data_IF_212699955769
#
_entry.id   IF_212699955769
#
_cell.length_a   1.000
_cell.length_b   1.000
_cell.length_c   1.000
_cell.angle_alpha   90.00
_cell.angle_beta   90.00
_cell.angle_gamma   90.00
#
_symmetry.space_group_name_H-M   'P 1'
#
loop_
_entity.id
_entity.type
_entity.pdbx_description
1 polymer ?
#
# COMPACT_ATOMS: atom_id res chain seq x y z
N UNK A 1 -16.71 12.19 -19.31
CA UNK A 1 -16.84 13.61 -20.46
C UNK A 1 -15.74 14.00 -20.93
N UNK A 2 -14.69 14.35 -20.29
CA UNK A 2 -12.94 14.73 -21.18
C UNK A 2 -12.81 13.94 -22.32
N UNK A 3 -12.84 12.61 -22.06
CA UNK A 3 -12.07 11.74 -22.91
C UNK A 3 -13.49 11.94 -24.16
N UNK A 4 -14.54 12.02 -24.10
CA UNK A 4 -15.61 11.75 -25.10
C UNK A 4 -15.23 13.40 -26.14
N UNK A 5 -15.17 14.53 -25.17
CA UNK A 5 -15.30 15.88 -25.53
C UNK A 5 -13.97 16.38 -26.55
N UNK A 6 -12.37 15.58 -26.15
CA UNK A 6 -11.15 14.90 -26.99
C UNK A 6 -11.18 13.85 -28.09
N UNK A 7 -12.03 13.00 -27.69
CA UNK A 7 -12.13 11.93 -28.94
C UNK A 7 -14.01 11.60 -29.40
N UNK A 8 -14.32 12.71 -30.09
CA UNK A 8 -16.08 13.01 -30.51
C UNK A 8 -16.25 11.83 -31.34
N UNK A 9 -15.90 11.32 -32.24
CA UNK A 9 -15.70 10.15 -32.82
C UNK A 9 -15.97 8.81 -32.28
N UNK A 10 -15.32 8.65 -31.13
CA UNK A 10 -14.88 7.28 -30.09
C UNK A 10 -16.11 7.09 -29.62
N UNK A 11 -16.36 5.40 -29.43
CA UNK A 11 -17.51 5.11 -28.64
C UNK A 11 -16.63 5.48 -26.76
N UNK A 12 -17.24 6.09 -26.18
CA UNK A 12 -16.04 6.02 -24.78
C UNK A 12 -17.50 5.32 -24.06
N UNK A 13 -16.67 4.76 -22.96
CA UNK A 13 -17.35 3.96 -21.71
C UNK A 13 -16.97 4.35 -20.23
N UNK A 14 -17.77 3.86 -19.17
CA UNK A 14 -16.79 4.23 -18.25
C UNK A 14 -16.82 2.58 -17.54
N UNK A 15 -16.04 2.22 -16.83
CA UNK A 15 -16.28 1.07 -15.77
C UNK A 15 -15.73 1.73 -14.44
N UNK A 16 -16.74 1.81 -13.52
CA UNK A 16 -16.24 1.63 -12.48
C UNK A 16 -16.95 0.89 -10.79
N UNK A 17 -15.80 0.76 -10.39
CA UNK A 17 -16.06 0.11 -8.76
C UNK A 17 -16.48 -1.46 -8.71
N UNK A 18 -17.64 -1.96 -8.06
CA UNK A 18 -18.22 -3.30 -8.14
C UNK A 18 -18.65 -3.21 -9.75
N UNK A 19 -18.55 -4.69 -9.85
CA UNK A 19 -18.94 -4.56 -11.51
C UNK A 19 -20.75 -4.94 -11.05
N UNK A 20 -21.29 -4.04 -10.91
CA UNK A 20 -23.11 -4.19 -10.96
C UNK A 20 -23.55 -4.82 -11.68
N UNK A 21 -24.66 -4.78 -12.10
CA UNK A 21 -25.33 -5.83 -13.30
C UNK A 21 -24.80 -5.29 -14.71
N UNK A 22 -24.47 -4.19 -15.05
CA UNK A 22 -24.26 -3.36 -16.03
C UNK A 22 -22.79 -3.46 -16.48
N UNK A 23 -21.67 -3.79 -15.73
CA UNK A 23 -20.27 -4.20 -15.79
C UNK A 23 -19.87 -4.86 -16.91
N UNK A 24 -20.50 -5.90 -16.75
CA UNK A 24 -20.18 -7.38 -18.04
C UNK A 24 -20.77 -7.06 -19.12
N UNK A 25 -21.13 -6.19 -19.52
CA UNK A 25 -22.10 -6.02 -20.41
C UNK A 25 -21.02 -4.84 -21.38
N UNK A 26 -20.65 -3.51 -20.43
CA UNK A 26 -19.14 -2.61 -20.96
C UNK A 26 -18.18 -3.60 -21.60
N UNK A 27 -17.99 -4.82 -20.20
CA UNK A 27 -16.45 -5.80 -21.07
C UNK A 27 -17.02 -6.34 -22.19
N UNK A 28 -17.98 -7.13 -22.33
CA UNK A 28 -18.81 -7.12 -23.36
C UNK A 28 -18.19 -6.79 -24.79
N UNK A 29 -19.31 -5.66 -24.89
CA UNK A 29 -19.13 -4.59 -25.91
C UNK A 29 -17.53 -4.12 -26.26
N UNK A 30 -16.88 -3.98 -25.25
CA UNK A 30 -15.35 -3.49 -25.54
C UNK A 30 -14.82 -4.55 -26.25
N UNK A 31 -14.83 -5.67 -25.68
CA UNK A 31 -13.96 -7.06 -26.18
C UNK A 31 -14.57 -7.02 -27.90
N UNK A 32 -15.87 -6.86 -28.16
CA UNK A 32 -16.18 -7.14 -29.58
C UNK A 32 -16.75 -5.86 -30.11
N UNK A 33 -15.60 -4.59 -30.09
CA UNK A 33 -15.41 -3.58 -30.57
C UNK A 33 -16.91 -2.74 -30.66
N UNK A 34 -17.53 -3.09 -29.85
CA UNK A 34 -18.85 -1.76 -29.96
C UNK A 34 -18.30 -0.67 -29.33
N UNK A 35 -17.52 -0.42 -28.42
CA UNK A 35 -16.71 0.48 -27.50
C UNK A 35 -15.32 0.77 -28.11
N UNK A 36 -15.08 1.97 -28.27
CA UNK A 36 -13.24 2.32 -28.60
C UNK A 36 -12.33 2.62 -27.39
N UNK A 37 -12.73 3.29 -26.75
CA UNK A 37 -12.07 3.72 -25.44
C UNK A 37 -13.27 3.45 -24.42
N UNK A 38 -12.42 2.20 -23.32
CA UNK A 38 -13.01 2.01 -21.67
C UNK A 38 -12.10 2.60 -21.27
N UNK A 39 -12.93 3.86 -20.08
CA UNK A 39 -12.26 4.28 -19.20
C UNK A 39 -12.62 3.96 -17.63
N UNK A 40 -11.37 3.71 -16.80
CA UNK A 40 -12.26 3.20 -15.69
C UNK A 40 -10.87 2.66 -14.17
N UNK A 41 -11.31 2.63 -13.34
CA UNK A 41 -9.97 2.51 -12.30
C UNK A 41 -9.28 0.89 -12.29
N UNK A 42 -8.54 0.37 -11.40
CA UNK A 42 -7.66 -0.63 -11.12
C UNK A 42 -8.78 -1.93 -12.01
N UNK A 43 -9.90 -1.84 -11.37
CA UNK A 43 -11.08 -2.79 -11.75
C UNK A 43 -10.62 -3.55 -13.19
N UNK A 44 -10.72 -2.58 -14.10
CA UNK A 44 -10.83 -3.12 -15.74
C UNK A 44 -8.87 -3.71 -15.61
N UNK A 45 -7.94 -3.65 -14.85
CA UNK A 45 -7.16 -4.63 -14.77
C UNK A 45 -7.13 -6.10 -14.21
N UNK A 46 -8.35 -6.31 -13.98
CA UNK A 46 -8.64 -8.05 -12.89
C UNK A 46 -9.28 -8.41 -13.86
N UNK A 47 -9.00 -10.00 -14.38
CA UNK A 47 -9.61 -11.03 -15.32
C UNK A 47 -9.82 -10.46 -16.34
N UNK A 48 -9.81 -9.55 -17.17
CA UNK A 48 -10.49 -9.42 -18.40
C UNK A 48 -9.10 -9.39 -19.56
N UNK A 49 -9.39 -10.45 -20.48
CA UNK A 49 -8.53 -10.54 -21.82
C UNK A 49 -9.07 -10.36 -23.41
N UNK A 50 -8.85 -8.91 -23.58
CA UNK A 50 -8.78 -8.10 -24.95
C UNK A 50 -8.10 -7.73 -25.92
N UNK A 51 -8.78 -8.86 -26.53
CA UNK A 51 -7.84 -9.76 -28.21
C UNK A 51 -7.06 -8.46 -29.11
N UNK A 52 -8.20 -7.52 -29.09
CA UNK A 52 -7.38 -6.19 -29.62
C UNK A 52 -7.73 -4.96 -29.16
N UNK A 53 -7.07 -4.81 -28.06
CA UNK A 53 -6.20 -4.03 -27.11
C UNK A 53 -4.86 -3.14 -27.69
N UNK A 54 -4.78 -2.16 -28.29
CA UNK A 54 -3.71 -1.53 -29.27
C UNK A 54 -2.79 -0.50 -27.79
N UNK A 55 -4.08 -0.16 -27.38
CA UNK A 55 -3.36 1.24 -26.30
C UNK A 55 -3.66 0.34 -24.97
N UNK A 56 -2.50 0.58 -23.96
CA UNK A 56 -3.00 1.00 -22.37
C UNK A 56 -2.74 2.02 -21.89
N UNK A 57 -3.42 3.28 -21.36
CA UNK A 57 -2.67 4.53 -20.76
C UNK A 57 -2.76 4.69 -19.63
N UNK A 58 -1.90 4.53 -18.37
CA UNK A 58 -2.36 4.49 -16.92
C UNK A 58 -1.84 6.46 -17.03
N UNK A 59 -2.73 6.93 -16.31
CA UNK A 59 -2.94 8.47 -16.09
C UNK A 59 -2.74 9.02 -14.66
N UNK A 60 -1.74 9.88 -14.39
CA UNK A 60 -1.95 9.88 -13.16
C UNK A 60 -0.97 8.96 -12.04
N UNK A 61 -0.15 8.23 -12.75
CA UNK A 61 0.36 6.71 -12.08
C UNK A 61 0.93 7.41 -11.12
N UNK A 62 1.78 8.72 -10.59
CA UNK A 62 2.31 8.95 -9.20
C UNK A 62 1.26 8.67 -8.23
N UNK A 63 -0.15 9.06 -8.25
CA UNK A 63 -1.17 8.31 -7.25
C UNK A 63 -0.76 6.85 -6.36
N UNK A 64 -0.65 5.55 -7.78
CA UNK A 64 0.22 4.46 -7.38
C UNK A 64 1.16 4.35 -6.31
N UNK A 65 1.93 5.69 -5.95
CA UNK A 65 3.37 5.52 -5.39
C UNK A 65 2.90 6.73 -3.62
N UNK A 66 1.85 7.54 -4.06
CA UNK A 66 1.03 8.33 -2.72
C UNK A 66 0.66 7.47 -1.57
N UNK A 67 0.79 6.37 -1.30
CA UNK A 67 0.03 5.87 -0.18
C UNK A 67 1.68 5.51 0.57
N UNK A 68 1.68 5.81 2.14
CA UNK A 68 2.19 5.54 2.95
C UNK A 68 2.55 4.27 3.61
N UNK A 69 2.72 3.33 2.79
CA UNK A 69 3.00 1.90 2.68
C UNK A 69 4.16 1.69 2.38
N UNK A 70 4.98 0.89 2.61
CA UNK A 70 6.21 0.49 1.88
C UNK A 70 6.22 -0.74 1.24
N UNK A 71 5.05 -1.26 1.43
CA UNK A 71 4.47 -2.07 -0.06
C UNK A 71 4.39 -1.12 -1.29
N UNK A 72 3.89 0.50 -1.25
CA UNK A 72 3.51 1.28 -2.82
C UNK A 72 4.18 0.70 -3.77
N UNK A 73 5.60 0.75 -3.82
CA UNK A 73 6.56 0.60 -4.87
C UNK A 73 6.07 -0.82 -5.61
N UNK A 74 5.84 -2.02 -5.05
CA UNK A 74 5.50 -3.73 -4.97
C UNK A 74 4.46 -3.19 -5.61
N UNK A 75 3.52 -2.67 -5.18
CA UNK A 75 1.78 -2.69 -5.02
C UNK A 75 1.57 -1.97 -6.95
N UNK A 76 2.37 -0.63 -7.10
CA UNK A 76 2.56 -0.30 -8.13
C UNK A 76 3.05 -0.46 -9.57
N UNK A 77 4.27 -1.21 -8.97
CA UNK A 77 4.90 -2.30 -10.03
C UNK A 77 4.26 -3.82 -10.52
N UNK A 78 3.83 -4.47 -9.79
CA UNK A 78 2.90 -5.44 -9.56
C UNK A 78 1.14 -5.13 -10.81
N UNK A 79 0.34 -3.87 -9.97
CA UNK A 79 -0.43 -3.14 -10.98
C UNK A 79 0.19 -2.97 -12.64
N UNK A 80 1.35 -1.95 -12.48
CA UNK A 80 1.71 -1.26 -13.58
C UNK A 80 2.18 -2.89 -15.35
N UNK A 81 3.05 -3.79 -14.29
CA UNK A 81 2.79 -5.35 -15.06
C UNK A 81 1.83 -5.77 -15.24
N UNK A 82 0.31 -5.97 -14.58
CA UNK A 82 -0.47 -6.22 -15.31
C UNK A 82 -1.12 -6.07 -16.29
N UNK A 83 -0.87 -4.46 -16.71
CA UNK A 83 -1.34 -3.54 -17.56
C UNK A 83 -0.20 -3.54 -18.64
N UNK A 84 0.80 -3.77 -18.42
CA UNK A 84 1.99 -3.95 -19.59
C UNK A 84 1.69 -5.38 -20.08
N UNK A 85 1.32 -6.27 -19.47
CA UNK A 85 1.54 -7.87 -20.23
C UNK A 85 -0.51 -7.76 -21.08
N UNK A 86 -1.67 -7.03 -20.89
CA UNK A 86 -2.43 -6.50 -21.94
C UNK A 86 -2.41 -5.78 -23.02
N UNK A 87 -1.70 -5.41 -23.40
CA UNK A 87 -0.96 -4.15 -24.68
C UNK A 87 -0.19 -5.55 -25.11
N UNK A 88 -0.55 -6.01 -26.78
CA UNK A 88 0.34 -6.44 -27.56
C UNK A 88 -0.05 -7.68 -27.57
N UNK A 89 -1.10 -8.25 -27.36
CA UNK A 89 -1.35 -10.03 -27.32
C UNK A 89 -1.62 -10.25 -29.09
N UNK A 90 -1.14 -11.49 -29.05
CA UNK A 90 -0.92 -12.14 -30.74
C UNK A 90 -0.96 -11.54 -32.11
N UNK A 91 0.33 -11.00 -31.36
CA UNK A 91 1.64 -10.53 -32.85
C UNK A 91 1.37 -9.00 -33.07
N UNK A 92 0.15 -8.19 -32.42
CA UNK A 92 0.18 -6.93 -32.33
C UNK A 92 1.23 -6.05 -31.59
N UNK A 93 1.94 -4.90 -32.20
CA UNK A 93 2.79 -4.09 -30.79
C UNK A 93 1.41 -3.44 -30.48
N UNK A 94 1.58 -3.52 -29.11
CA UNK A 94 0.72 -2.48 -28.35
C UNK A 94 1.15 -1.59 -27.83
N UNK A 95 0.76 -0.25 -27.41
CA UNK A 95 1.50 0.16 -26.71
C UNK A 95 0.83 1.08 -25.51
N UNK A 96 2.08 0.72 -24.35
CA UNK A 96 1.80 0.98 -23.30
C UNK A 96 2.24 2.22 -22.38
N UNK A 97 1.28 3.10 -22.32
CA UNK A 97 1.54 4.49 -22.15
C UNK A 97 1.68 4.87 -19.90
N UNK A 98 2.38 5.60 -19.83
CA UNK A 98 2.46 6.20 -18.48
C UNK A 98 2.43 7.44 -18.29
N UNK A 99 1.60 8.02 -17.75
CA UNK A 99 1.50 9.34 -17.40
C UNK A 99 2.03 9.91 -15.83
N UNK A 100 3.30 10.38 -15.60
CA UNK A 100 3.82 10.31 -14.58
C UNK A 100 4.61 11.87 -14.67
N UNK A 101 4.60 12.74 -13.19
CA UNK A 101 5.39 13.82 -13.36
C UNK A 101 6.75 13.15 -12.42
N UNK A 102 7.19 12.07 -12.15
CA UNK A 102 8.36 11.16 -11.75
C UNK A 102 8.69 10.40 -12.27
N UNK A 103 9.18 10.54 -14.13
CA UNK A 103 9.79 9.42 -14.87
C UNK A 103 10.56 8.52 -14.58
N UNK A 104 11.82 9.40 -13.65
CA UNK A 104 12.75 9.06 -13.01
C UNK A 104 12.73 7.62 -11.65
N UNK A 105 11.32 7.92 -11.43
CA UNK A 105 11.23 6.72 -10.14
C UNK A 105 12.11 5.56 -10.88
N UNK A 106 12.55 4.83 -9.53
CA UNK A 106 12.48 3.30 -9.64
C UNK A 106 11.86 2.14 -10.70
N UNK A 107 10.45 2.06 -10.33
CA UNK A 107 9.64 1.37 -11.13
C UNK A 107 9.32 1.80 -12.39
N UNK A 108 9.20 3.51 -12.63
CA UNK A 108 8.83 3.64 -13.74
C UNK A 108 9.75 3.31 -14.95
N UNK A 109 10.88 3.69 -14.46
CA UNK A 109 12.00 2.90 -15.32
C UNK A 109 12.46 1.49 -15.82
N UNK A 110 12.33 0.60 -14.68
CA UNK A 110 11.94 -0.52 -14.54
C UNK A 110 10.90 -0.76 -15.52
N UNK A 111 9.39 -0.49 -15.59
CA UNK A 111 8.57 -1.02 -16.43
C UNK A 111 9.04 -0.88 -17.85
N UNK A 112 9.70 0.78 -17.79
CA UNK A 112 9.73 1.20 -19.73
C UNK A 112 10.96 0.44 -19.73
N UNK A 113 11.96 -0.10 -19.40
CA UNK A 113 13.03 -1.00 -19.61
C UNK A 113 12.27 -2.24 -20.33
N UNK A 114 13.51 -2.69 -21.26
CA UNK A 114 13.16 -4.01 -21.84
C UNK A 114 13.68 -5.29 -20.99
N UNK A 115 14.57 -4.57 -19.49
CA UNK A 115 15.57 -5.41 -19.09
C UNK A 115 14.69 -6.08 -18.15
N UNK A 116 14.59 -7.62 -17.87
CA UNK A 116 13.59 -8.38 -17.09
C UNK A 116 15.11 -9.07 -15.83
N UNK A 117 15.67 -8.18 -15.10
CA UNK A 117 16.45 -8.37 -14.42
C UNK A 117 15.73 -8.04 -13.15
N UNK A 118 16.56 -8.71 -11.84
CA UNK A 118 15.50 -8.82 -10.22
C UNK A 118 16.21 -7.36 -9.88
N UNK A 119 16.65 -6.10 -10.38
CA UNK A 119 17.13 -5.35 -10.02
C UNK A 119 16.64 -4.41 -9.34
N UNK A 120 15.08 -4.24 -9.34
CA UNK A 120 14.23 -3.47 -8.85
C UNK A 120 13.63 -4.31 -7.79
N UNK A 121 13.69 -5.91 -7.52
CA UNK A 121 13.06 -6.82 -6.27
C UNK A 121 14.58 -6.58 -5.27
N UNK A 122 15.37 -6.42 -5.88
CA UNK A 122 16.89 -6.56 -5.02
C UNK A 122 17.10 -4.97 -4.50
N UNK A 123 16.17 -3.66 -5.14
CA UNK A 123 16.22 -2.70 -4.47
C UNK A 123 15.19 -2.63 -3.66
N UNK A 124 14.23 -2.94 -3.51
CA UNK A 124 13.18 -3.24 -2.65
C UNK A 124 13.36 -4.09 -1.30
N UNK A 125 13.91 -4.54 -1.85
CA UNK A 125 14.66 -5.54 -0.52
C UNK A 125 15.22 -4.86 0.46
N UNK A 126 16.66 -4.41 -0.16
CA UNK A 126 17.64 -3.76 0.21
C UNK A 126 17.10 -2.67 1.48
N UNK A 127 15.92 -1.78 0.92
CA UNK A 127 15.29 -0.79 1.57
C UNK A 127 14.80 -1.29 2.32
N UNK A 128 13.52 -2.27 2.21
CA UNK A 128 13.27 -3.01 3.62
C UNK A 128 14.08 -3.42 4.31
N UNK A 129 14.94 -3.78 4.36
CA UNK A 129 15.98 -4.90 4.78
C UNK A 129 16.68 -3.03 6.16
N UNK A 130 17.34 -2.15 5.37
CA UNK A 130 17.73 -0.66 5.92
C UNK A 130 16.70 -0.69 6.71
N UNK A 131 15.34 -0.28 6.42
CA UNK A 131 14.07 0.44 7.29
C UNK A 131 13.79 -0.66 7.97
N UNK A 132 13.58 -1.87 8.13
CA UNK A 132 13.38 -3.49 8.95
C UNK A 132 11.82 -3.50 8.60
N UNK A 133 11.23 -3.61 7.34
CA UNK A 133 10.06 -4.03 6.57
C UNK A 133 10.26 -5.58 6.66
N UNK A 134 9.13 -5.88 6.28
CA UNK A 134 9.09 -7.12 6.13
C UNK A 134 9.81 -7.82 4.67
N UNK A 135 9.92 -8.74 4.35
CA UNK A 135 10.18 -9.94 5.32
C UNK A 135 10.93 -10.11 5.97
N UNK A 136 11.90 -9.31 6.76
CA UNK A 136 12.92 -9.02 7.65
C UNK A 136 12.49 -8.75 9.02
N UNK A 137 11.58 -8.55 9.07
CA UNK A 137 10.40 -7.91 10.36
C UNK A 137 9.03 -8.56 10.33
N UNK A 138 9.03 -8.89 11.65
CA UNK A 138 6.94 -8.32 11.83
C UNK A 138 6.35 -7.05 12.56
N UNK A 139 5.81 -6.81 11.34
CA UNK A 139 5.36 -5.52 12.30
C UNK A 139 3.78 -5.90 12.62
N UNK A 140 4.05 -4.70 14.09
CA UNK A 140 2.52 -4.63 15.15
C UNK A 140 2.34 -3.62 15.18
N UNK A 141 0.97 -3.60 14.71
CA UNK A 141 0.27 -2.51 15.26
C UNK A 141 -0.51 -1.94 16.28
N UNK A 142 0.09 -0.93 17.52
CA UNK A 142 -0.53 -1.00 18.63
C UNK A 142 -1.52 0.19 18.45
N UNK A 143 -2.85 -0.03 18.74
CA UNK A 143 -3.75 1.35 18.76
C UNK A 143 -4.78 0.96 20.19
N UNK A 144 -4.44 2.52 20.72
CA UNK A 144 -5.12 3.03 21.43
C UNK A 144 -6.35 4.16 21.31
N UNK A 145 -7.37 3.38 21.83
CA UNK A 145 -8.84 4.56 21.44
C UNK A 145 -9.25 5.29 22.79
N UNK A 146 -10.10 6.32 22.48
CA UNK A 146 -10.51 7.09 23.28
C UNK A 146 -11.43 7.99 23.03
N UNK A 147 -12.76 8.74 23.56
CA UNK A 147 -13.16 9.20 23.42
C UNK A 147 -12.81 10.89 23.06
N UNK A 148 -12.19 11.25 23.92
CA UNK A 148 -11.21 12.13 23.83
C UNK A 148 -9.69 12.35 23.35
N UNK A 149 -10.00 13.06 22.56
CA UNK A 149 -8.67 13.16 21.36
C UNK A 149 -7.26 13.33 22.06
N UNK A 150 -7.65 14.30 23.42
CA UNK A 150 -6.35 14.58 24.16
C UNK A 150 -5.64 13.74 24.76
N UNK A 151 -6.66 12.83 25.57
CA UNK A 151 -6.69 11.38 26.40
C UNK A 151 -5.93 10.44 25.14
N UNK A 152 -6.33 10.22 24.10
CA UNK A 152 -6.19 8.63 23.31
C UNK A 152 -4.61 9.51 22.74
N UNK A 153 -4.08 10.37 22.67
CA UNK A 153 -2.78 11.02 22.21
C UNK A 153 -1.72 10.79 23.61
N UNK A 154 -1.98 11.46 24.92
CA UNK A 154 -1.82 11.01 25.75
C UNK A 154 -1.65 9.53 26.49
N UNK A 155 -2.02 9.20 26.17
CA UNK A 155 -2.44 7.37 26.91
C UNK A 155 -1.73 6.88 25.72
N UNK A 156 -1.25 7.02 24.24
CA UNK A 156 -0.61 6.49 23.43
C UNK A 156 0.97 6.91 23.63
N UNK A 157 1.28 8.21 23.70
CA UNK A 157 2.68 8.82 24.02
C UNK A 157 3.16 8.10 25.26
N UNK A 158 2.36 7.91 26.54
CA UNK A 158 2.52 6.60 27.84
C UNK A 158 3.18 5.44 27.25
N UNK A 159 2.29 5.00 26.61
CA UNK A 159 2.52 3.53 26.38
C UNK A 159 3.65 3.50 24.72
N UNK A 160 3.91 4.19 24.33
CA UNK A 160 4.94 4.78 23.63
C UNK A 160 6.05 4.20 24.04
N UNK A 161 6.21 5.17 25.18
CA UNK A 161 7.54 5.31 26.20
C UNK A 161 7.49 3.93 26.77
N UNK A 162 6.84 3.50 27.14
CA UNK A 162 6.87 2.35 28.21
C UNK A 162 7.41 1.36 27.26
N UNK A 163 7.14 0.95 26.23
CA UNK A 163 7.40 0.17 24.97
C UNK A 163 8.81 0.65 24.66
N UNK A 164 8.94 1.77 24.75
CA UNK A 164 10.53 2.17 24.39
C UNK A 164 11.59 1.87 25.30
N UNK A 165 10.87 2.05 26.74
CA UNK A 165 12.13 2.20 27.98
C UNK A 165 11.99 0.62 28.12
N UNK A 166 10.99 -0.64 28.47
CA UNK A 166 11.07 -1.65 28.52
C UNK A 166 12.04 -2.50 27.42
N UNK A 167 12.18 -2.21 26.39
CA UNK A 167 12.82 -2.64 25.15
C UNK A 167 14.25 -2.16 24.96
N UNK A 168 14.64 -0.67 25.40
CA UNK A 168 15.95 -0.01 25.76
C UNK A 168 16.65 1.35 24.83
N UNK A 169 15.11 1.09 23.66
CA UNK A 169 15.16 2.51 22.80
C UNK A 169 15.97 3.39 23.23
N UNK A 170 16.82 3.51 22.74
CA UNK A 170 17.31 4.96 22.80
C UNK A 170 17.59 6.12 21.53
N UNK A 171 16.27 6.12 20.43
CA UNK A 171 15.97 7.19 19.78
C UNK A 171 14.41 7.04 18.77
N UNK A 172 14.92 7.47 17.50
CA UNK A 172 13.75 7.43 16.83
C UNK A 172 13.93 6.72 15.44
N UNK A 173 15.29 6.37 15.12
CA UNK A 173 16.02 5.88 13.88
C UNK A 173 16.51 4.26 14.51
N UNK A 174 16.36 3.45 13.95
CA UNK A 174 16.40 1.95 14.22
C UNK A 174 18.17 2.00 13.89
N UNK A 175 19.07 1.61 14.60
CA UNK A 175 20.58 0.89 14.23
C UNK A 175 20.28 -0.78 13.71
N UNK A 176 21.48 -1.02 13.16
CA UNK A 176 21.23 -2.77 12.62
C UNK A 176 21.27 -3.51 13.74
N UNK A 177 21.51 -2.76 15.03
CA UNK A 177 21.68 -4.06 16.20
C UNK A 177 20.46 -4.02 16.98
N UNK A 178 19.15 -3.02 16.68
CA UNK A 178 18.28 -2.44 17.17
C UNK A 178 17.55 -3.82 16.94
N UNK A 179 16.80 -5.16 17.92
CA UNK A 179 15.75 -6.12 17.42
C UNK A 179 14.45 -5.61 17.43
N UNK A 180 14.19 -3.99 18.47
CA UNK A 180 12.55 -3.90 17.76
C UNK A 180 12.94 -2.30 17.76
N UNK A 181 11.71 -1.89 16.93
CA UNK A 181 12.08 -0.14 16.58
C UNK A 181 10.42 0.21 16.94
N UNK A 182 10.23 1.39 17.56
CA UNK A 182 8.95 1.93 17.84
C UNK A 182 8.91 2.98 17.11
N UNK A 183 8.06 3.84 16.18
CA UNK A 183 7.34 4.70 15.37
C UNK A 183 5.92 5.28 15.85
N UNK A 184 6.03 6.23 15.92
CA UNK A 184 4.61 7.07 16.70
C UNK A 184 4.87 7.36 18.14
N UNK A 185 4.01 7.62 18.69
CA UNK A 185 2.15 7.65 18.07
C UNK A 185 1.95 8.95 17.50
N UNK A 186 1.06 8.38 16.12
CA UNK A 186 0.51 8.72 15.08
C UNK A 186 -1.08 8.52 14.69
N UNK A 187 -1.64 9.54 14.15
CA UNK A 187 -2.59 9.12 13.34
C UNK A 187 -3.44 8.50 12.88
N UNK A 188 -3.90 7.78 12.40
CA UNK A 188 -4.46 6.64 11.21
C UNK A 188 -5.03 7.64 10.13
N UNK A 189 -4.64 6.75 8.93
CA UNK A 189 -5.40 7.38 7.84
C UNK A 189 -7.16 7.80 8.64
N UNK A 190 -7.69 6.43 8.70
CA UNK A 190 -8.78 6.98 9.48
C UNK A 190 -8.97 6.71 11.39
N UNK A 191 -8.85 8.29 11.60
CA UNK A 191 -8.46 8.26 13.06
C UNK A 191 -9.55 8.57 13.86
N UNK A 192 -10.74 8.06 13.76
CA UNK A 192 -11.98 8.19 14.17
C UNK A 192 -13.08 7.61 13.94
N UNK A 193 -13.55 6.10 14.56
CA UNK A 193 -14.70 5.30 14.47
C UNK A 193 -15.37 5.26 15.58
N UNK A 194 -16.86 5.12 15.66
CA UNK A 194 -17.67 5.20 16.24
C UNK A 194 -17.60 5.86 17.41
N UNK A 195 -17.17 7.11 17.66
CA UNK A 195 -16.92 7.84 18.19
C UNK A 195 -15.38 7.81 18.84
N UNK A 196 -14.58 6.94 19.00
CA UNK A 196 -13.46 6.92 19.28
C UNK A 196 -12.34 7.37 18.32
N UNK A 197 -11.62 8.26 18.89
CA UNK A 197 -10.14 8.22 18.27
C UNK A 197 -9.05 7.79 18.51
N UNK A 198 -8.74 7.53 17.58
CA UNK A 198 -7.50 6.17 17.52
C UNK A 198 -5.99 7.20 17.19
N UNK A 199 -4.96 6.41 18.12
CA UNK A 199 -3.88 6.97 17.77
C UNK A 199 -3.35 5.27 17.92
N UNK A 200 -1.73 5.27 16.76
CA UNK A 200 -1.03 4.00 16.35
C UNK A 200 0.07 4.24 17.07
N UNK A 201 0.91 2.95 17.03
CA UNK A 201 2.19 2.73 17.66
C UNK A 201 2.81 1.99 16.38
N UNK A 202 3.74 1.61 15.52
CA UNK A 202 3.99 0.65 14.66
C UNK A 202 5.50 0.37 15.51
N UNK A 203 5.22 -0.91 15.90
CA UNK A 203 6.60 -1.74 16.63
C UNK A 203 6.38 -2.10 15.65
N UNK A 204 8.12 -2.45 14.90
CA UNK A 204 9.30 -3.49 14.31
C UNK A 204 9.50 -4.74 14.87
N UNK A 205 9.72 -5.45 14.51
CA UNK A 205 10.49 -6.77 15.58
C UNK A 205 11.27 -7.44 14.39
N UNK A 206 12.54 -7.60 14.81
CA UNK A 206 13.48 -7.94 13.74
C UNK A 206 13.01 -10.01 13.86
N UNK A 207 13.07 -10.25 12.85
CA UNK A 207 13.05 -11.74 12.08
C UNK A 207 14.59 -12.64 12.76
N UNK A 208 14.56 -12.98 14.17
CA UNK A 208 16.26 -13.58 14.44
C UNK A 208 14.90 -14.40 15.63
N UNK A 209 15.60 -15.43 16.58
CA UNK A 209 15.45 -16.14 17.29
C UNK A 209 14.88 -15.65 18.31
N UNK A 210 14.80 -14.10 18.63
CA UNK A 210 14.53 -13.81 20.07
C UNK A 210 13.21 -13.34 19.68
N UNK A 211 12.70 -13.17 18.21
CA UNK A 211 11.16 -12.53 17.75
C UNK A 211 9.91 -13.57 18.74
N UNK A 212 9.71 -14.67 18.73
CA UNK A 212 8.90 -14.92 19.65
C UNK A 212 9.00 -14.21 21.13
N UNK A 213 10.02 -14.18 21.81
CA UNK A 213 10.01 -13.53 22.85
C UNK A 213 9.94 -12.38 23.24
N UNK A 214 10.28 -11.13 21.88
CA UNK A 214 10.08 -10.08 21.91
C UNK A 214 8.18 -9.52 21.76
N UNK A 215 7.97 -10.81 20.88
CA UNK A 215 6.18 -10.26 20.94
C UNK A 215 5.77 -10.87 21.98
N UNK A 216 5.83 -11.42 23.04
CA UNK A 216 5.20 -12.19 24.08
C UNK A 216 5.69 -10.68 25.16
N UNK A 217 6.59 -10.41 25.25
CA UNK A 217 7.03 -9.03 26.06
C UNK A 217 6.26 -8.13 25.88
N UNK A 218 5.96 -7.55 23.95
CA UNK A 218 5.19 -6.39 23.44
C UNK A 218 3.50 -6.71 24.17
N UNK A 219 3.42 -7.70 23.97
CA UNK A 219 2.20 -8.07 24.53
C UNK A 219 1.85 -7.79 26.26
N UNK A 220 2.70 -8.72 26.66
CA UNK A 220 2.66 -8.25 28.42
C UNK A 220 2.63 -6.84 28.62
N UNK A 221 3.74 -5.71 28.11
CA UNK A 221 3.22 -4.65 28.26
C UNK A 221 2.10 -3.66 27.46
N UNK A 222 1.40 -4.26 27.12
CA UNK A 222 0.59 -3.39 26.21
C UNK A 222 -0.53 -4.18 27.31
N UNK A 223 -0.86 -4.99 27.52
CA UNK A 223 -1.88 -5.44 28.39
C UNK A 223 -1.89 -4.63 29.98
N UNK A 224 -0.29 -4.92 30.64
CA UNK A 224 -0.44 -4.25 31.59
C UNK A 224 -0.48 -2.75 31.66
N UNK A 225 0.06 -2.25 30.37
CA UNK A 225 -0.79 -0.76 30.40
C UNK A 225 -1.81 -0.57 30.46
N UNK A 226 -2.73 -1.12 29.50
CA UNK A 226 -3.92 -0.96 29.58
C UNK A 226 -5.03 -1.32 30.70
N UNK A 227 -4.72 -2.16 31.59
CA UNK A 227 -5.36 -2.29 32.90
C UNK A 227 -4.49 -1.52 33.95
N UNK A 228 -3.49 -0.80 33.82
CA UNK A 228 -3.23 0.24 34.70
C UNK A 228 -3.85 1.53 34.37
N UNK A 229 -3.83 1.87 33.01
CA UNK A 229 -4.47 3.27 32.70
C UNK A 229 -5.96 3.39 32.53
N UNK A 230 -6.62 1.98 32.77
CA UNK A 230 -8.03 1.52 32.12
C UNK A 230 -8.59 2.30 30.91
N UNK A 231 -7.18 2.03 30.01
CA UNK A 231 -7.82 2.42 28.13
C UNK A 231 -7.88 1.00 27.42
N UNK A 232 -8.26 1.03 26.31
CA UNK A 232 -8.59 0.08 25.82
C UNK A 232 -7.09 0.12 24.48
N UNK A 233 -6.25 -0.11 24.71
CA UNK A 233 -4.58 -1.06 23.86
C UNK A 233 -4.93 -2.40 23.43
N UNK A 234 -4.80 -2.49 22.35
CA UNK A 234 -5.15 -3.45 21.17
C UNK A 234 -3.86 -3.47 20.31
N UNK A 235 -3.74 -5.02 19.84
CA UNK A 235 -2.41 -5.44 18.93
C UNK A 235 -3.11 -6.01 17.44
N UNK A 236 -2.80 -5.64 16.69
CA UNK A 236 -3.24 -6.03 15.77
C UNK A 236 -1.73 -6.39 14.56
N UNK A 237 -1.54 -7.66 13.59
CA UNK A 237 -0.35 -8.15 13.15
C UNK A 237 -0.86 -7.25 11.93
N UNK A 238 0.13 -6.87 10.96
CA UNK A 238 0.22 -6.44 9.51
C UNK A 238 0.38 -7.45 8.60
#
# INVERSE_FOLDING_TARGET
EEVAELFPQARVARLDGDLGPGGDEVVRDFSQGRIDILVGTQIVAKGFDFARLSLVAVLQADSLLGFQDFRADEKAWQLLEQFRGRGGRRGQKGCFLIQTATPDHPVYRYISSDHQDDSLSDAILSERYAFGYPPFSRIVAVSVRDRDEGSAAALASGLAAAIRNAFGIRGLVRSKEDQVAVIGPYAPGVDRVSDLYIRQIRVSIMKNPALKSNKSRLADIVEAYGKENSCSAQLSLD
#
